data_IF_550850456104
#
_entry.id   IF_550850456104
#
_cell.length_a   1.000
_cell.length_b   1.000
_cell.length_c   1.000
_cell.angle_alpha   90.00
_cell.angle_beta   90.00
_cell.angle_gamma   90.00
#
_symmetry.space_group_name_H-M   'P 1'
#
loop_
_entity.id
_entity.type
_entity.pdbx_description
1 polymer ?
#
# COMPACT_ATOMS: atom_id res chain seq x y z
N UNK A 1 -12.17 9.09 -4.74
CA UNK A 1 -12.01 8.08 -3.18
C UNK A 1 -10.73 8.33 -2.71
N UNK A 2 -10.71 8.13 -1.48
CA UNK A 2 -9.84 8.11 -0.60
C UNK A 2 -8.89 6.86 -0.56
N UNK A 3 -7.89 7.06 0.67
CA UNK A 3 -7.54 5.50 0.93
C UNK A 3 -7.84 5.13 2.20
N UNK A 4 -7.61 3.59 2.35
CA UNK A 4 -8.54 3.15 3.59
C UNK A 4 -7.46 2.32 4.31
N UNK A 5 -8.12 2.55 5.81
CA UNK A 5 -6.83 1.67 6.56
C UNK A 5 -7.72 0.21 6.88
N UNK A 6 -6.08 -0.62 6.90
CA UNK A 6 -6.42 -2.11 6.53
C UNK A 6 -5.66 -2.46 7.77
N UNK A 7 -5.75 -3.63 8.44
CA UNK A 7 -5.08 -4.22 9.88
C UNK A 7 -4.77 -5.96 9.28
N UNK A 8 -3.85 -6.63 10.20
CA UNK A 8 -3.67 -7.67 9.31
C UNK A 8 -5.01 -8.64 9.41
N UNK A 9 -5.55 -8.50 10.09
CA UNK A 9 -6.94 -9.05 10.40
C UNK A 9 -8.10 -8.87 9.21
N UNK A 10 -8.09 -7.58 8.63
CA UNK A 10 -8.50 -7.51 7.40
C UNK A 10 -7.85 -7.51 5.62
N UNK A 11 -6.47 -7.41 6.16
CA UNK A 11 -5.87 -6.94 4.35
C UNK A 11 -6.14 -7.88 3.48
N UNK A 12 -6.26 -9.47 4.08
CA UNK A 12 -6.47 -10.26 2.73
C UNK A 12 -7.87 -10.17 2.31
N UNK A 13 -8.78 -10.11 3.19
CA UNK A 13 -10.13 -10.10 2.63
C UNK A 13 -9.77 -8.84 2.20
N UNK A 14 -9.18 -7.27 1.87
CA UNK A 14 -9.51 -6.28 1.26
C UNK A 14 -8.78 -6.58 -0.37
N UNK A 15 -7.94 -7.44 0.08
CA UNK A 15 -7.01 -7.51 -0.94
C UNK A 15 -8.13 -8.87 -1.94
N UNK A 16 -8.58 -9.51 -1.28
CA UNK A 16 -9.36 -10.57 -2.42
C UNK A 16 -10.69 -10.27 -3.04
N UNK A 17 -11.36 -9.15 -2.29
CA UNK A 17 -12.43 -8.33 -2.39
C UNK A 17 -12.02 -7.46 -3.33
N UNK A 18 -11.13 -7.37 -4.24
CA UNK A 18 -11.22 -6.04 -5.16
C UNK A 18 -10.12 -6.89 -6.26
N UNK A 19 -9.81 -5.61 -7.89
CA UNK A 19 -9.46 -6.24 -8.57
C UNK A 19 -7.93 -5.70 -8.31
N UNK A 20 -7.84 -4.58 -8.09
CA UNK A 20 -6.70 -3.91 -8.02
C UNK A 20 -6.54 -3.26 -6.46
N UNK A 21 -5.61 -3.64 -5.76
CA UNK A 21 -4.73 -2.76 -4.36
C UNK A 21 -3.51 -2.49 -4.09
N UNK A 22 -3.30 -1.17 -3.87
CA UNK A 22 -2.08 -1.28 -3.39
C UNK A 22 -1.90 -1.01 -1.83
N UNK A 23 -0.96 -2.25 -1.37
CA UNK A 23 -1.11 -1.53 -0.10
C UNK A 23 -0.07 -0.37 0.47
N UNK A 24 -0.20 -0.07 0.92
CA UNK A 24 1.23 0.78 1.71
C UNK A 24 1.28 0.03 3.06
N UNK A 25 2.54 -0.38 3.25
CA UNK A 25 3.23 -1.05 4.90
C UNK A 25 3.87 0.85 5.29
N UNK A 26 3.36 1.18 6.06
CA UNK A 26 4.17 2.22 6.88
C UNK A 26 4.01 2.11 8.17
N UNK A 27 4.65 3.31 8.70
CA UNK A 27 4.67 3.17 10.19
C UNK A 27 5.08 4.95 10.42
N UNK A 28 4.52 5.58 12.06
CA UNK A 28 4.10 6.99 11.99
C UNK A 28 5.82 7.48 12.43
N UNK A 29 6.48 6.85 12.50
CA UNK A 29 8.29 7.82 12.98
C UNK A 29 8.74 7.67 11.69
N UNK A 30 8.43 6.79 10.74
CA UNK A 30 8.58 7.10 9.15
C UNK A 30 8.69 8.21 8.25
N UNK A 31 9.68 8.98 8.07
CA UNK A 31 9.17 10.87 7.21
C UNK A 31 9.06 10.23 6.03
N UNK A 32 9.54 9.43 5.24
CA UNK A 32 9.43 8.93 3.96
C UNK A 32 8.17 8.43 3.87
N UNK A 33 7.68 7.94 5.07
CA UNK A 33 5.87 7.34 4.78
C UNK A 33 5.02 8.55 4.77
N UNK A 34 5.28 9.35 6.10
CA UNK A 34 4.46 10.48 6.03
C UNK A 34 4.66 11.48 4.86
N UNK A 35 5.42 11.81 3.80
CA UNK A 35 5.53 12.51 2.81
C UNK A 35 4.93 11.61 1.62
N UNK A 36 5.10 10.64 1.26
CA UNK A 36 4.39 9.66 0.65
C UNK A 36 2.72 10.09 0.62
N UNK A 37 2.05 10.19 1.79
CA UNK A 37 0.68 9.75 1.93
C UNK A 37 -0.01 10.64 1.40
N UNK A 38 -0.10 12.21 1.04
CA UNK A 38 -0.33 13.44 0.36
C UNK A 38 -0.61 12.61 -1.18
N UNK A 39 0.91 11.87 -1.88
CA UNK A 39 0.83 11.25 -2.90
C UNK A 39 -0.33 9.89 -2.94
N UNK A 40 -0.47 9.25 -1.81
CA UNK A 40 -1.45 8.28 -2.37
C UNK A 40 -2.51 8.85 -1.96
N UNK A 41 -3.08 9.77 -1.30
CA UNK A 41 -4.25 10.53 -1.30
C UNK A 41 -4.64 10.91 -2.94
N UNK A 42 -3.78 11.30 -3.66
CA UNK A 42 -3.69 12.20 -5.32
C UNK A 42 -4.03 10.70 -6.27
N UNK A 43 -3.22 9.54 -6.12
CA UNK A 43 -3.29 7.94 -6.82
C UNK A 43 -4.77 7.57 -6.06
N UNK A 44 -5.45 7.46 -5.27
CA UNK A 44 -6.62 6.57 -4.55
C UNK A 44 -7.60 7.96 -5.29
N UNK A 45 -7.51 9.12 -5.59
CA UNK A 45 -8.78 9.97 -5.73
C UNK A 45 -9.00 10.35 -7.72
N UNK A 46 -7.12 9.82 -8.43
CA UNK A 46 -7.37 9.83 -9.85
C UNK A 46 -7.56 8.35 -10.57
N UNK A 47 -8.02 7.35 -9.55
CA UNK A 47 -7.21 6.10 -10.23
C UNK A 47 -8.56 5.63 -9.08
N UNK A 48 -10.28 5.84 -9.15
CA UNK A 48 -10.94 5.07 -8.23
C UNK A 48 -11.08 3.59 -8.55
N UNK A 49 -10.70 3.09 -9.83
CA UNK A 49 -10.57 1.61 -9.85
C UNK A 49 -9.75 1.00 -8.87
N UNK A 50 -8.31 1.85 -8.27
CA UNK A 50 -7.63 1.04 -7.34
C UNK A 50 -7.98 1.31 -5.88
N UNK A 51 -8.02 -0.02 -4.98
CA UNK A 51 -7.87 0.74 -3.68
C UNK A 51 -6.78 0.67 -2.71
N UNK A 52 -6.44 1.78 -2.45
CA UNK A 52 -5.32 2.13 -1.40
C UNK A 52 -5.42 2.35 -0.40
N UNK A 53 -4.70 0.93 0.43
CA UNK A 53 -4.86 0.49 1.45
C UNK A 53 -3.63 0.86 2.42
N UNK A 54 -4.06 1.26 3.67
CA UNK A 54 -2.83 2.25 4.51
C UNK A 54 -2.55 1.29 5.91
N UNK A 55 -1.55 0.23 5.76
CA UNK A 55 -1.35 -0.67 6.67
C UNK A 55 -0.09 -0.17 7.75
N UNK A 56 -0.56 0.18 8.72
CA UNK A 56 0.47 0.52 9.80
C UNK A 56 1.67 -0.44 10.77
N UNK A 57 2.34 -0.98 10.34
CA UNK A 57 3.31 -1.85 10.39
C UNK A 57 3.36 -2.21 12.14
N UNK A 58 3.30 -1.03 13.02
CA UNK A 58 3.40 -1.17 14.61
C UNK A 58 2.28 -1.31 14.81
N UNK A 59 1.70 -1.48 14.66
CA UNK A 59 0.20 -2.12 15.02
C UNK A 59 -0.34 -3.52 14.26
N UNK A 60 0.54 -3.30 13.28
CA UNK A 60 -0.23 -4.89 12.15
C UNK A 60 1.64 -5.64 11.71
N UNK A 61 2.05 -5.90 13.11
CA UNK A 61 3.62 -6.49 12.13
C UNK A 61 3.51 -7.59 11.48
N UNK A 62 2.25 -8.54 11.31
CA UNK A 62 2.15 -9.92 10.82
C UNK A 62 1.97 -9.93 8.95
N UNK A 63 1.48 -8.60 8.56
CA UNK A 63 1.11 -8.73 7.47
C UNK A 63 2.69 -8.47 6.58
N UNK A 64 4.09 -7.31 7.28
CA UNK A 64 5.09 -7.17 7.00
C UNK A 64 5.84 -8.48 7.22
N UNK A 65 5.89 -9.12 7.73
CA UNK A 65 6.07 -10.40 8.35
C UNK A 65 6.15 -11.58 6.92
N UNK A 66 4.69 -11.44 6.83
CA UNK A 66 4.20 -12.40 5.83
C UNK A 66 5.08 -12.25 4.32
N UNK A 67 5.04 -10.65 4.25
CA UNK A 67 5.62 -10.03 2.71
C UNK A 67 7.07 -9.77 2.44
N UNK A 68 7.83 -10.27 3.84
CA UNK A 68 9.44 -10.18 3.79
C UNK A 68 10.12 -8.63 3.40
N UNK A 69 8.93 -7.81 4.00
CA UNK A 69 9.00 -6.07 3.78
C UNK A 69 10.27 -5.62 4.96
N UNK A 70 11.28 -5.31 4.67
CA UNK A 70 12.93 -5.04 5.21
C UNK A 70 12.73 -3.53 5.35
N UNK A 71 11.98 -2.52 4.70
CA UNK A 71 12.22 -1.38 4.76
C UNK A 71 11.14 -0.28 4.07
N UNK A 72 11.15 0.76 4.84
CA UNK A 72 9.53 1.62 4.59
C UNK A 72 9.83 2.84 3.93
N UNK A 73 9.23 3.30 3.35
CA UNK A 73 7.53 2.88 2.91
C UNK A 73 7.90 1.23 1.76
N UNK A 74 7.14 0.31 2.05
CA UNK A 74 6.79 -0.82 0.80
C UNK A 74 5.49 -0.70 0.42
N UNK A 75 5.32 -0.64 -0.77
CA UNK A 75 4.07 -0.70 -1.14
C UNK A 75 4.07 -2.04 -2.36
N UNK A 76 2.86 -2.87 -2.06
CA UNK A 76 2.57 -3.85 -2.63
C UNK A 76 1.05 -4.02 -3.29
N UNK A 77 1.57 -4.04 -4.91
CA UNK A 77 0.63 -3.82 -5.23
C UNK A 77 -0.73 -5.42 -5.84
N UNK A 78 -1.49 -5.69 -5.85
CA UNK A 78 -1.92 -6.54 -5.97
C UNK A 78 -3.41 -6.83 -7.46
N UNK A 79 -3.33 -7.90 -7.91
CA UNK A 79 -4.57 -7.78 -9.37
C UNK A 79 -5.25 -9.05 -9.25
N UNK A 80 -6.69 -9.02 -8.93
CA UNK A 80 -7.04 -10.16 -9.11
C UNK A 80 -6.59 -11.48 -8.04
N UNK A 81 -6.05 -10.62 -6.95
CA UNK A 81 -5.60 -11.10 -5.28
C UNK A 81 -3.84 -11.77 -5.29
N UNK A 82 -3.08 -11.57 -6.71
CA UNK A 82 -1.94 -11.67 -6.94
C UNK A 82 -0.94 -10.56 -6.35
N UNK A 83 0.12 -11.31 -5.86
CA UNK A 83 0.92 -9.56 -5.79
C UNK A 83 1.75 -9.89 -7.26
N UNK A 84 1.94 -8.58 -7.75
CA UNK A 84 2.20 -8.27 -8.66
C UNK A 84 3.50 -7.67 -9.30
N UNK A 85 3.57 -6.99 -7.97
CA UNK A 85 4.41 -5.20 -8.32
C UNK A 85 4.46 -5.25 -6.61
N UNK A 86 6.28 -5.07 -6.18
CA UNK A 86 6.56 -4.61 -5.00
C UNK A 86 7.57 -3.20 -5.28
N UNK A 87 7.20 -1.81 -4.21
CA UNK A 87 7.95 -0.84 -4.25
C UNK A 87 8.55 -0.72 -3.43
N UNK A 88 10.06 -0.30 -3.20
CA UNK A 88 10.36 0.31 -1.42
C UNK A 88 10.72 1.76 -2.00
N UNK A 89 10.31 2.62 -0.77
CA UNK A 89 10.94 4.21 -0.74
C UNK A 89 9.74 4.84 -1.10
N UNK A 90 10.06 6.32 -1.04
CA UNK A 90 9.24 6.89 -1.53
C UNK A 90 9.62 7.49 -3.48
N UNK A 91 8.52 6.86 -3.91
CA UNK A 91 8.23 6.93 -5.69
C UNK A 91 7.22 8.18 -5.69
N UNK A 92 7.69 9.03 -6.90
CA UNK A 92 7.05 9.71 -7.26
C UNK A 92 5.63 8.94 -8.23
N UNK A 93 4.83 9.89 -8.29
CA UNK A 93 3.23 9.52 -8.63
C UNK A 93 3.50 8.75 -9.91
N UNK A 94 4.01 9.36 -11.19
CA UNK A 94 3.97 8.45 -12.22
C UNK A 94 4.98 6.67 -12.21
N UNK A 95 5.98 6.64 -11.28
CA UNK A 95 6.84 5.58 -11.14
C UNK A 95 5.67 4.80 -10.41
N UNK A 96 4.68 4.98 -9.39
CA UNK A 96 3.99 3.95 -8.62
C UNK A 96 2.89 3.45 -10.16
N UNK A 97 2.60 4.35 -10.86
CA UNK A 97 1.66 3.85 -12.40
C UNK A 97 1.80 2.90 -13.54
N UNK A 98 3.68 3.33 -13.14
CA UNK A 98 4.17 2.95 -14.49
C UNK A 98 5.10 1.51 -14.37
N UNK A 99 5.10 1.50 -12.99
CA UNK A 99 6.06 0.32 -13.21
C UNK A 99 5.37 -1.36 -12.80
N UNK A 100 4.10 -1.45 -12.78
CA UNK A 100 3.32 -2.22 -12.05
C UNK A 100 3.71 -2.97 -13.68
#
# INVERSE_FOLDING_TARGET
MSTIKVTDADVQETIQGNDLVLVDIWAPWCGPCLALAPVLEEVAKENPNVVVAKLNQDENPGTAQNYGVMGLPTMLLFKNGELVDRLMGNQPKPCLLYTS
#
